data_IF_956461375646
#
_entry.id   IF_956461375646
#
_cell.length_a   1.000
_cell.length_b   1.000
_cell.length_c   1.000
_cell.angle_alpha   90.00
_cell.angle_beta   90.00
_cell.angle_gamma   90.00
#
_symmetry.space_group_name_H-M   'P 1'
#
loop_
_entity.id
_entity.type
_entity.pdbx_description
1 polymer ?
#
# COMPACT_ATOMS: atom_id res chain seq x y z
N UNK A 1 9.96 -13.78 7.49
CA UNK A 1 10.48 -14.01 6.16
C UNK A 1 10.59 -12.69 5.85
N UNK A 2 9.86 -12.00 4.98
CA UNK A 2 10.05 -10.40 4.65
C UNK A 2 10.31 -10.11 5.92
N UNK A 3 11.89 -9.07 5.88
CA UNK A 3 11.54 -7.53 7.52
C UNK A 3 11.05 -6.34 6.23
N UNK A 4 11.74 -5.89 5.37
CA UNK A 4 11.37 -5.03 4.52
C UNK A 4 10.91 -4.94 3.04
N UNK A 5 10.41 -4.49 2.44
CA UNK A 5 10.19 -3.89 0.99
C UNK A 5 10.64 -2.57 0.63
N UNK A 6 11.64 -2.57 -0.38
CA UNK A 6 11.72 -0.57 -0.80
C UNK A 6 10.91 -0.68 -2.58
N UNK A 7 9.96 0.21 -2.59
CA UNK A 7 9.29 0.22 -3.85
C UNK A 7 10.12 1.51 -4.46
N UNK A 8 10.17 2.01 -5.13
CA UNK A 8 10.61 2.89 -5.97
C UNK A 8 9.58 3.99 -6.35
N UNK A 9 9.54 5.01 -6.29
CA UNK A 9 8.35 6.00 -6.23
C UNK A 9 8.83 7.09 -7.33
N UNK A 10 7.94 7.95 -8.84
CA UNK A 10 8.51 8.76 -9.14
C UNK A 10 8.55 10.12 -8.40
N UNK A 11 7.35 10.02 -7.61
CA UNK A 11 6.96 11.08 -6.53
C UNK A 11 7.10 10.11 -5.24
N UNK A 12 8.25 10.52 -4.52
CA UNK A 12 7.91 9.99 -2.85
C UNK A 12 6.85 10.24 -1.91
N UNK A 13 6.44 11.94 -1.74
CA UNK A 13 5.51 12.24 -1.05
C UNK A 13 4.41 12.12 -1.57
N UNK A 14 3.91 11.97 -2.91
CA UNK A 14 2.84 11.55 -3.56
C UNK A 14 2.46 10.34 -2.80
N UNK A 15 3.64 9.33 -3.29
CA UNK A 15 3.13 8.11 -2.97
C UNK A 15 2.68 7.76 -0.86
N UNK A 16 4.18 8.34 -0.47
CA UNK A 16 3.49 8.62 1.22
C UNK A 16 2.44 8.83 1.20
N UNK A 17 1.97 10.11 1.03
CA UNK A 17 -0.02 10.47 0.98
C UNK A 17 -0.46 9.46 0.57
N UNK A 18 -0.51 8.77 -0.36
CA UNK A 18 -1.25 7.79 -0.69
C UNK A 18 -1.60 6.63 -0.17
N UNK A 19 -0.46 6.07 0.57
CA UNK A 19 -0.37 4.79 1.59
C UNK A 19 -0.68 5.21 2.69
N UNK A 20 -0.54 6.27 3.11
CA UNK A 20 -1.03 6.95 4.64
C UNK A 20 -2.39 7.31 4.62
N UNK A 21 -2.61 8.26 3.60
CA UNK A 21 -4.49 8.17 3.47
C UNK A 21 -4.96 6.88 2.78
N UNK A 22 -4.92 6.76 2.48
CA UNK A 22 -5.86 5.53 1.71
C UNK A 22 -5.95 4.29 2.92
N UNK A 23 -4.61 3.33 2.95
CA UNK A 23 -4.56 2.54 3.77
C UNK A 23 -4.36 3.11 5.59
N UNK A 24 -4.43 3.90 6.09
CA UNK A 24 -5.03 4.76 7.02
C UNK A 24 -5.63 3.85 8.37
N UNK A 25 -7.06 3.16 7.89
CA UNK A 25 -7.50 2.27 8.45
C UNK A 25 -6.89 0.73 8.83
N UNK A 26 -5.60 0.62 8.20
CA UNK A 26 -5.09 -0.53 8.30
C UNK A 26 -3.90 -0.14 9.41
N UNK A 27 -3.90 1.12 9.76
CA UNK A 27 -2.71 1.83 10.20
C UNK A 27 -1.29 2.21 10.07
N UNK A 28 -1.46 2.19 9.01
CA UNK A 28 -0.27 2.95 7.73
C UNK A 28 0.10 4.05 8.05
N UNK A 29 1.12 4.18 8.59
CA UNK A 29 1.36 5.62 9.13
C UNK A 29 3.29 5.83 8.62
N UNK A 30 3.92 7.01 8.54
CA UNK A 30 5.05 7.53 8.19
C UNK A 30 5.37 7.38 9.54
N UNK A 31 6.25 5.91 9.79
CA UNK A 31 7.31 6.16 10.41
C UNK A 31 9.08 6.55 11.18
N UNK A 32 9.47 6.58 9.52
CA UNK A 32 10.82 6.87 9.76
C UNK A 32 10.59 8.05 7.54
N UNK A 33 11.51 8.84 7.79
CA UNK A 33 12.08 9.86 6.92
C UNK A 33 13.73 10.25 6.94
N UNK A 34 14.65 9.92 5.60
CA UNK A 34 15.51 10.96 5.51
C UNK A 34 15.94 11.13 4.45
N UNK A 35 16.91 12.31 3.78
CA UNK A 35 17.58 12.31 3.16
C UNK A 35 18.20 11.47 2.41
N UNK A 36 18.16 11.35 0.76
CA UNK A 36 19.07 10.26 0.24
C UNK A 36 19.17 11.12 -1.04
N UNK A 37 20.53 11.14 -2.08
CA UNK A 37 20.45 11.83 -3.13
C UNK A 37 19.64 11.86 -3.93
N UNK A 38 19.47 12.87 -4.13
CA UNK A 38 17.79 13.50 -5.34
C UNK A 38 16.62 13.35 -4.42
N UNK A 39 16.28 13.21 -3.47
CA UNK A 39 15.18 13.36 -2.96
C UNK A 39 14.95 12.83 -0.83
N UNK A 40 14.36 12.04 -1.16
CA UNK A 40 13.78 11.37 0.32
C UNK A 40 13.73 9.94 0.06
N UNK A 41 13.53 9.12 1.76
CA UNK A 41 13.21 8.55 1.74
C UNK A 41 12.39 8.10 2.80
N UNK A 42 11.12 7.04 3.08
CA UNK A 42 10.15 7.26 3.80
C UNK A 42 9.73 5.73 4.27
N UNK A 43 9.66 5.58 5.50
CA UNK A 43 9.41 4.52 5.73
C UNK A 43 7.95 4.16 6.61
N UNK A 44 7.39 3.39 5.77
CA UNK A 44 5.66 3.54 6.53
C UNK A 44 5.74 1.62 7.23
N UNK A 45 5.26 2.28 8.10
CA UNK A 45 4.90 1.18 9.02
C UNK A 45 3.25 0.86 9.75
N UNK A 46 2.67 -0.27 10.12
CA UNK A 46 1.99 -0.36 10.26
C UNK A 46 1.74 -0.90 11.97
N UNK A 47 0.54 -1.07 12.37
CA UNK A 47 0.48 -1.53 13.50
C UNK A 47 1.81 -1.38 15.03
N UNK A 48 2.32 -2.91 14.22
CA UNK A 48 3.41 -2.82 14.79
C UNK A 48 4.35 -1.73 14.93
N UNK A 49 4.62 -0.25 14.69
CA UNK A 49 5.62 0.41 14.58
C UNK A 49 7.08 0.59 13.58
N UNK A 50 6.99 -1.24 13.10
CA UNK A 50 8.40 -0.99 12.23
C UNK A 50 8.41 -0.82 10.90
N UNK A 51 8.98 0.04 10.27
CA UNK A 51 8.96 0.18 9.08
C UNK A 51 9.49 -0.75 7.60
N UNK A 52 8.11 -1.09 7.87
CA UNK A 52 8.35 -2.80 6.67
C UNK A 52 8.09 -2.25 5.17
N UNK A 53 7.49 -1.12 4.63
CA UNK A 53 7.34 -0.90 3.59
C UNK A 53 8.25 0.84 3.35
N UNK A 54 9.77 0.87 1.99
CA UNK A 54 10.31 1.82 1.92
C UNK A 54 9.31 2.59 0.86
N UNK A 55 9.96 3.77 0.76
CA UNK A 55 9.39 4.62 -0.38
C UNK A 55 10.52 5.13 -0.81
N UNK A 56 11.21 5.30 -1.51
CA UNK A 56 12.22 5.89 -2.09
C UNK A 56 12.49 6.59 -3.60
N UNK A 57 13.13 7.07 -4.20
CA UNK A 57 13.83 7.62 -5.02
C UNK A 57 14.79 6.11 -6.21
N UNK A 58 14.36 6.42 -7.76
CA UNK A 58 14.71 4.98 -8.29
C UNK A 58 15.98 5.64 -8.82
N UNK A 59 17.14 4.69 -7.83
CA UNK A 59 18.62 4.69 -7.94
C UNK A 59 19.56 4.16 -9.68
N UNK A 60 18.59 3.41 -10.14
CA UNK A 60 19.06 3.32 -11.65
C UNK A 60 18.55 3.85 -13.13
N UNK A 61 17.75 5.04 -12.34
CA UNK A 61 16.98 5.87 -13.76
C UNK A 61 16.17 4.78 -14.59
N UNK A 62 15.95 3.70 -14.58
CA UNK A 62 15.01 2.95 -14.83
C UNK A 62 13.87 2.46 -14.85
N UNK A 63 12.83 2.60 -15.73
CA UNK A 63 11.24 2.19 -15.36
C UNK A 63 10.98 1.46 -14.09
N UNK A 64 10.43 1.52 -13.32
CA UNK A 64 9.73 0.87 -12.07
C UNK A 64 8.63 -0.09 -13.20
N UNK A 65 8.91 -1.84 -12.39
CA UNK A 65 8.19 -2.92 -12.85
C UNK A 65 7.25 -2.57 -12.11
N UNK A 66 5.77 -3.04 -12.72
CA UNK A 66 4.48 -2.83 -11.61
C UNK A 66 4.87 -4.65 -10.89
N UNK A 67 4.41 -3.83 -9.38
CA UNK A 67 4.45 -5.53 -8.24
C UNK A 67 2.89 -5.36 -8.01
N UNK A 68 2.63 -6.43 -7.40
CA UNK A 68 1.30 -6.46 -6.24
C UNK A 68 1.69 -6.86 -4.80
N UNK A 69 1.44 -5.81 -4.38
CA UNK A 69 1.34 -5.80 -2.98
C UNK A 69 0.16 -5.83 -2.09
N UNK A 70 0.29 -6.64 -1.31
CA UNK A 70 -1.18 -6.80 -0.28
C UNK A 70 -0.81 -6.51 0.77
N UNK A 71 -1.71 -5.72 1.79
CA UNK A 71 -1.48 -5.22 2.90
C UNK A 71 -2.47 -6.14 3.39
N UNK A 72 -2.31 -6.23 4.70
CA UNK A 72 -3.53 -7.34 5.70
C UNK A 72 -4.23 -6.05 6.36
N UNK A 73 -5.68 -6.17 6.21
CA UNK A 73 -6.81 -5.62 7.40
C UNK A 73 -7.04 -6.69 8.19
N UNK A 74 -6.75 -6.24 9.29
CA UNK A 74 -7.83 -6.51 10.88
C UNK A 74 -9.19 -7.34 10.23
N UNK A 75 -9.74 -6.48 9.76
CA UNK A 75 -11.32 -7.52 9.31
C UNK A 75 -11.74 -6.50 8.14
N UNK A 76 -13.17 -7.06 7.49
CA UNK A 76 -13.58 -6.70 6.48
C UNK A 76 -13.83 -4.95 6.47
N UNK A 77 -14.51 -4.83 7.61
CA UNK A 77 -14.88 -3.64 7.55
C UNK A 77 -13.31 -2.38 7.27
N UNK A 78 -12.40 -2.83 8.11
CA UNK A 78 -11.34 -2.20 7.43
C UNK A 78 -10.83 -1.75 5.35
N UNK A 79 -10.76 -3.57 5.20
CA UNK A 79 -11.06 -3.71 3.73
C UNK A 79 -12.33 -2.27 3.06
N UNK A 80 -13.30 -2.56 3.94
CA UNK A 80 -14.29 -1.72 3.14
C UNK A 80 -13.88 -0.19 3.36
N UNK A 81 -13.06 0.16 4.62
CA UNK A 81 -12.47 1.79 4.96
C UNK A 81 -11.86 2.32 3.99
N UNK A 82 -10.72 1.17 3.49
CA UNK A 82 -10.18 1.02 2.28
C UNK A 82 -10.68 1.74 1.02
N UNK A 83 -11.45 1.42 0.64
CA UNK A 83 -12.20 1.56 -0.47
C UNK A 83 -13.17 3.21 -0.30
N UNK A 84 -13.45 3.12 0.54
CA UNK A 84 -14.06 4.17 0.77
C UNK A 84 -13.28 5.38 0.77
N UNK A 85 -11.78 5.48 1.58
CA UNK A 85 -10.79 6.64 1.23
C UNK A 85 -10.21 6.34 0.05
N UNK A 86 -10.14 5.49 -0.76
CA UNK A 86 -9.69 5.59 -2.34
C UNK A 86 -10.44 6.35 -3.01
N UNK A 87 -12.07 6.70 -2.56
CA UNK A 87 -12.84 6.87 -3.61
C UNK A 87 -12.64 8.30 -3.01
N UNK A 88 -12.44 8.58 -2.09
CA UNK A 88 -12.85 10.29 -1.76
C UNK A 88 -11.42 10.42 -2.29
N UNK A 89 -10.26 10.23 -2.22
CA UNK A 89 -8.70 10.54 -3.14
C UNK A 89 -9.31 10.49 -4.50
N UNK A 90 -9.84 10.02 -4.57
CA UNK A 90 -9.90 10.12 -6.59
C UNK A 90 -9.10 8.89 -7.17
N UNK A 91 -8.53 7.53 -6.26
CA UNK A 91 -7.62 6.99 -6.82
C UNK A 91 -8.28 5.53 -7.50
N UNK A 92 -7.54 4.87 -8.51
CA UNK A 92 -8.42 4.17 -9.48
C UNK A 92 -8.50 2.92 -8.68
N UNK A 93 -9.67 2.42 -8.88
CA UNK A 93 -10.16 1.26 -8.20
C UNK A 93 -9.93 0.04 -9.18
N UNK A 94 -8.98 -1.00 -9.22
CA UNK A 94 -9.05 -1.99 -10.05
C UNK A 94 -10.51 -2.80 -9.81
N UNK A 95 -10.62 -3.38 -8.19
CA UNK A 95 -11.69 -4.40 -8.04
C UNK A 95 -12.27 -3.84 -6.71
N UNK A 96 -13.58 -3.60 -6.63
CA UNK A 96 -14.06 -3.46 -5.22
C UNK A 96 -13.81 -4.51 -4.55
N UNK A 97 -14.30 -3.98 -3.03
CA UNK A 97 -14.07 -5.07 -1.98
C UNK A 97 -15.22 -6.04 -1.91
N UNK A 98 -14.67 -7.20 -2.35
CA UNK A 98 -15.76 -8.73 -2.47
C UNK A 98 -15.05 -9.99 -1.67
N UNK A 99 -15.75 -10.98 -1.72
CA UNK A 99 -15.11 -12.22 -1.46
C UNK A 99 -14.37 -12.52 -2.81
N UNK A 100 -12.98 -13.35 -2.93
CA UNK A 100 -12.52 -13.98 -3.75
C UNK A 100 -12.26 -15.79 -3.31
N UNK A 101 -13.49 -16.28 -3.71
CA UNK A 101 -13.66 -17.68 -3.29
C UNK A 101 -12.39 -18.57 -4.25
N UNK A 102 -12.36 -18.03 -5.61
CA UNK A 102 -10.88 -18.62 -6.09
C UNK A 102 -9.83 -18.81 -5.67
N UNK A 103 -9.24 -17.67 -4.86
CA UNK A 103 -8.19 -17.65 -3.80
C UNK A 103 -8.56 -19.03 -2.44
N UNK A 104 -9.30 -18.76 -1.25
CA UNK A 104 -9.95 -19.48 -0.80
C UNK A 104 -11.54 -18.55 -0.01
N UNK A 105 -12.44 -19.57 0.58
CA UNK A 105 -13.67 -19.04 0.79
C UNK A 105 -13.68 -17.61 1.65
N UNK A 106 -12.91 -17.44 2.44
CA UNK A 106 -12.09 -16.53 3.52
C UNK A 106 -11.99 -14.96 2.85
N UNK A 107 -11.37 -15.44 1.37
CA UNK A 107 -10.67 -14.10 1.00
C UNK A 107 -11.27 -12.89 1.02
N UNK A 108 -11.38 -11.63 1.71
CA UNK A 108 -12.25 -10.74 1.50
C UNK A 108 -10.98 -9.42 1.13
N UNK A 109 -11.21 -9.10 -0.68
CA UNK A 109 -9.89 -7.88 -0.65
C UNK A 109 -10.53 -6.61 -1.65
N UNK A 110 -9.96 -5.56 -1.44
CA UNK A 110 -10.14 -4.64 -2.65
C UNK A 110 -8.93 -4.54 -3.45
N UNK A 111 -8.72 -4.04 -4.56
CA UNK A 111 -7.50 -4.02 -5.53
C UNK A 111 -7.36 -2.42 -6.32
N UNK A 112 -6.27 -1.88 -5.61
CA UNK A 112 -6.08 -0.45 -6.13
C UNK A 112 -4.89 -0.35 -6.99
N UNK A 113 -4.86 0.94 -7.83
CA UNK A 113 -3.55 1.52 -8.20
C UNK A 113 -2.49 1.99 -6.95
N UNK A 114 -1.39 2.34 -7.23
CA UNK A 114 -0.95 2.82 -6.16
C UNK A 114 -0.57 4.33 -7.18
N UNK A 115 -0.03 5.34 -7.02
CA UNK A 115 0.32 6.69 -8.31
C UNK A 115 1.70 6.08 -8.92
N UNK A 116 2.17 4.59 -8.88
CA UNK A 116 3.33 4.24 -9.47
C UNK A 116 2.56 3.53 -10.65
N UNK A 117 1.51 3.34 -10.69
CA UNK A 117 0.35 2.09 -11.46
C UNK A 117 0.90 0.82 -10.64
N UNK A 118 1.70 0.37 -9.08
CA UNK A 118 1.33 -0.85 -9.00
C UNK A 118 0.08 -1.17 -7.99
N UNK A 119 -0.33 -2.72 -8.44
CA UNK A 119 -1.37 -3.13 -7.94
C UNK A 119 -1.15 -3.52 -6.54
N UNK A 120 -1.95 -2.47 -6.05
CA UNK A 120 -2.13 -2.32 -4.28
C UNK A 120 -3.41 -3.12 -4.38
N UNK A 121 -3.18 -3.95 -2.75
CA UNK A 121 -4.54 -4.66 -2.19
C UNK A 121 -4.43 -4.48 0.02
N UNK A 122 -5.95 -4.40 -0.20
CA UNK A 122 -5.98 -4.46 1.39
C UNK A 122 -6.38 -5.86 1.45
N UNK A 123 -6.87 -6.33 2.04
CA UNK A 123 -7.26 -8.11 2.52
C UNK A 123 -7.44 -8.32 3.59
N UNK A 124 -8.31 -9.13 3.89
CA UNK A 124 -8.97 -9.63 5.09
C UNK A 124 -9.11 -10.96 4.93
N UNK A 125 -8.71 -11.88 6.03
CA UNK A 125 -8.82 -14.07 5.73
C UNK A 125 -9.35 -13.99 6.59
N UNK A 126 -10.38 -14.66 6.41
CA UNK A 126 -11.36 -15.93 7.59
C UNK A 126 -11.33 -17.31 7.17
N UNK A 127 -10.42 -18.36 8.02
CA UNK A 127 -10.43 -19.35 7.43
C UNK A 127 -11.22 -19.99 8.95
#
# INVERSE_FOLDING_TARGET
MLDHLALQAADVEASASFYTTVFAALGVREAMRYPQDGGVVVGLAGPDGFPHLWLGPAETGRPAREVHLALTAPDRAAVDAVHTAALVAGVQVLHPPRVWPQYHPGYYGVFLRDPDGNNVEAVHHTF
#
